data_IF_500219296718
#
_entry.id   IF_500219296718
#
_cell.length_a   1.000
_cell.length_b   1.000
_cell.length_c   1.000
_cell.angle_alpha   90.00
_cell.angle_beta   90.00
_cell.angle_gamma   90.00
#
_symmetry.space_group_name_H-M   'P 1'
#
loop_
_entity.id
_entity.type
_entity.pdbx_description
1 polymer ?
#
# COMPACT_ATOMS: atom_id res chain seq x y z
N UNK A 1 -14.22 8.99 3.16
CA UNK A 1 -14.21 7.36 3.48
C UNK A 1 -13.22 7.23 2.59
N UNK A 2 -12.07 6.04 2.43
CA UNK A 2 -11.09 6.38 1.69
C UNK A 2 -10.97 4.38 2.25
N UNK A 3 -10.87 3.93 1.09
CA UNK A 3 -10.31 2.53 0.83
C UNK A 3 -8.78 1.88 1.08
N UNK A 4 -8.75 1.27 1.96
CA UNK A 4 -7.02 0.33 2.78
C UNK A 4 -7.13 -1.12 1.92
N UNK A 5 -6.44 -1.37 0.93
CA UNK A 5 -5.62 -2.77 0.44
C UNK A 5 -4.89 -3.07 0.91
N UNK A 6 -5.08 -3.99 2.57
CA UNK A 6 -4.40 -4.02 3.21
C UNK A 6 -3.47 -5.59 2.31
N UNK A 7 -2.38 -5.43 2.15
CA UNK A 7 -1.64 -7.08 1.93
C UNK A 7 -0.67 -7.21 2.98
N UNK A 8 -0.77 -8.09 3.82
CA UNK A 8 0.51 -8.31 4.65
C UNK A 8 0.20 -10.15 4.89
N UNK A 9 1.20 -11.11 4.28
CA UNK A 9 1.24 -12.74 4.39
C UNK A 9 1.43 -12.42 6.26
N UNK A 10 1.74 -11.98 7.27
CA UNK A 10 1.74 -12.03 8.54
C UNK A 10 1.31 -11.05 9.25
N UNK A 11 -0.02 -10.50 9.04
CA UNK A 11 -0.01 -8.92 9.51
C UNK A 11 -0.24 -9.46 10.65
N UNK A 12 -0.92 -10.14 11.67
CA UNK A 12 -1.04 -10.56 12.88
C UNK A 12 0.56 -10.49 13.98
N UNK A 13 1.75 -10.65 13.33
CA UNK A 13 2.75 -10.26 13.26
C UNK A 13 3.88 -9.24 12.96
N UNK A 14 3.04 -8.48 12.16
CA UNK A 14 3.34 -7.58 12.03
C UNK A 14 3.52 -6.25 13.21
N UNK A 15 4.47 -5.41 13.30
CA UNK A 15 4.94 -4.16 14.30
C UNK A 15 4.38 -3.17 13.45
N UNK A 16 4.68 -2.50 12.08
CA UNK A 16 4.92 -1.76 11.86
C UNK A 16 3.38 -1.59 11.12
N UNK A 17 2.60 -2.66 10.42
CA UNK A 17 1.56 -2.46 9.81
C UNK A 17 0.54 -2.56 10.63
N UNK A 18 0.63 -2.93 11.52
CA UNK A 18 -0.65 -3.03 13.02
C UNK A 18 -0.65 -1.72 13.37
N UNK A 19 0.53 -1.05 13.83
CA UNK A 19 0.10 0.08 14.27
C UNK A 19 -0.02 1.27 13.25
N UNK A 20 0.31 1.23 12.06
CA UNK A 20 -0.36 2.48 10.56
C UNK A 20 -1.83 1.63 10.71
N UNK A 21 -2.83 0.39 10.61
CA UNK A 21 -3.62 0.09 10.88
C UNK A 21 -4.59 0.73 11.97
N UNK A 22 -4.11 0.47 13.23
CA UNK A 22 -4.41 0.82 14.42
C UNK A 22 -4.67 2.43 14.58
N UNK A 23 -3.41 3.40 13.90
CA UNK A 23 -3.64 4.76 13.96
C UNK A 23 -4.56 4.97 13.02
N UNK A 24 -4.67 4.51 11.59
CA UNK A 24 -5.73 5.15 10.63
C UNK A 24 -7.07 5.02 11.32
N UNK A 25 -7.49 3.83 12.38
CA UNK A 25 -8.65 3.35 12.79
C UNK A 25 -9.05 4.25 13.95
N UNK A 26 -8.18 4.78 14.58
CA UNK A 26 -8.61 5.95 15.53
C UNK A 26 -8.66 7.34 15.14
N UNK A 27 -8.74 7.25 13.77
CA UNK A 27 -8.63 9.04 13.51
C UNK A 27 -10.16 9.41 13.06
N UNK A 28 -10.38 10.33 12.70
CA UNK A 28 -11.85 10.88 12.40
C UNK A 28 -12.07 10.65 10.80
N UNK A 29 -11.48 10.37 10.23
CA UNK A 29 -11.75 9.70 9.18
C UNK A 29 -11.99 8.66 8.78
N UNK A 30 -13.28 7.91 7.84
CA UNK A 30 -13.40 6.51 7.66
C UNK A 30 -12.89 6.06 6.79
N UNK A 31 -12.60 4.15 7.28
CA UNK A 31 -11.51 3.84 6.24
C UNK A 31 -12.15 2.34 6.21
N UNK A 32 -12.90 1.99 4.99
CA UNK A 32 -13.10 0.36 4.32
C UNK A 32 -11.84 -0.40 4.44
N UNK A 33 -11.27 -1.67 5.21
CA UNK A 33 -9.86 -1.79 5.37
C UNK A 33 -10.26 -3.26 4.92
N UNK A 34 -9.72 -3.95 3.54
CA UNK A 34 -9.88 -5.03 3.11
C UNK A 34 -8.55 -5.97 3.02
N UNK A 35 -8.31 -6.66 4.33
CA UNK A 35 -6.88 -7.55 4.48
C UNK A 35 -7.01 -8.70 3.46
N UNK A 36 -6.65 -8.80 2.06
CA UNK A 36 -6.10 -9.53 1.47
C UNK A 36 -6.17 -10.54 1.88
N UNK A 37 -4.76 -10.92 2.83
CA UNK A 37 -4.35 -12.34 3.35
C UNK A 37 -5.41 -13.19 3.99
N UNK A 38 -6.16 -12.52 5.11
CA UNK A 38 -7.76 -12.68 5.82
C UNK A 38 -8.85 -12.91 5.08
N UNK A 39 -9.16 -11.87 3.68
CA UNK A 39 -10.20 -12.35 2.93
C UNK A 39 -9.92 -13.27 2.04
N UNK A 40 -8.77 -13.55 1.31
CA UNK A 40 -8.39 -14.76 0.32
C UNK A 40 -7.25 -15.53 0.47
N UNK A 41 -7.39 -16.26 1.91
CA UNK A 41 -6.18 -16.93 2.19
C UNK A 41 -5.93 -18.06 1.35
N UNK A 42 -6.91 -18.71 0.24
CA UNK A 42 -6.38 -19.26 -1.21
C UNK A 42 -6.10 -18.58 -2.56
N UNK A 43 -5.98 -17.54 -2.17
CA UNK A 43 -5.76 -16.42 -3.37
C UNK A 43 -6.63 -16.33 -4.46
N UNK A 44 -8.16 -16.79 -3.85
CA UNK A 44 -9.37 -17.24 -4.99
C UNK A 44 -9.87 -15.74 -4.37
N UNK A 45 -9.57 -14.31 -5.16
CA UNK A 45 -9.57 -13.32 -5.27
C UNK A 45 -11.31 -12.91 -5.48
N UNK A 46 -11.90 -12.45 -4.80
CA UNK A 46 -13.82 -12.18 -5.70
C UNK A 46 -13.67 -10.58 -6.18
N UNK A 47 -13.42 -10.96 -7.48
CA UNK A 47 -12.47 -9.51 -8.29
C UNK A 47 -14.29 -8.91 -8.30
N UNK A 48 -15.34 -9.24 -7.99
CA UNK A 48 -16.85 -8.42 -8.06
C UNK A 48 -16.55 -7.40 -7.23
N UNK A 49 -16.67 -8.06 -5.51
CA UNK A 49 -16.23 -7.31 -4.51
C UNK A 49 -15.34 -6.55 -4.63
N UNK A 50 -14.11 -6.53 -4.89
CA UNK A 50 -13.10 -5.65 -5.03
C UNK A 50 -13.26 -4.54 -6.26
N UNK A 51 -13.90 -4.75 -6.60
CA UNK A 51 -14.25 -3.83 -8.13
C UNK A 51 -15.35 -2.97 -7.61
N UNK A 52 -15.80 -3.17 -6.79
CA UNK A 52 -17.29 -3.00 -6.16
C UNK A 52 -16.90 -2.01 -4.62
N UNK A 53 -15.80 -2.35 -4.09
CA UNK A 53 -14.83 -1.29 -3.35
C UNK A 53 -14.32 0.04 -3.75
N UNK A 54 -13.45 -0.49 -4.90
CA UNK A 54 -12.97 0.59 -5.68
C UNK A 54 -13.86 1.13 -6.54
N UNK A 55 -15.08 1.46 -6.88
CA UNK A 55 -15.91 1.86 -7.38
C UNK A 55 -16.55 3.02 -6.21
N UNK A 56 -16.64 2.48 -5.13
CA UNK A 56 -17.10 3.41 -3.83
C UNK A 56 -16.34 4.65 -3.45
N UNK A 57 -15.08 4.50 -3.70
CA UNK A 57 -14.00 5.30 -3.11
C UNK A 57 -13.45 5.96 -3.98
N UNK A 58 -12.84 6.93 -3.79
CA UNK A 58 -12.16 8.02 -4.29
C UNK A 58 -10.85 7.98 -4.05
N UNK A 59 -10.21 7.43 -2.86
CA UNK A 59 -8.62 7.28 -2.52
C UNK A 59 -8.92 6.23 -2.05
N UNK A 60 -7.69 5.61 -2.55
CA UNK A 60 -7.09 3.94 -2.56
C UNK A 60 -5.81 3.80 -1.90
N UNK A 61 -5.63 3.67 -0.44
CA UNK A 61 -4.36 3.23 -0.46
C UNK A 61 -4.08 1.71 -0.42
N UNK A 62 -2.65 1.62 -1.09
CA UNK A 62 -2.27 0.46 -0.83
C UNK A 62 -0.89 -0.26 0.50
N UNK A 63 -1.01 -0.11 1.14
CA UNK A 63 -0.95 -0.82 2.52
C UNK A 63 -0.33 -2.43 2.79
N UNK A 64 1.43 -2.49 2.56
CA UNK A 64 1.98 -3.32 2.65
C UNK A 64 3.60 -3.43 3.15
N UNK A 65 4.31 -4.17 3.20
CA UNK A 65 5.55 -4.23 3.38
C UNK A 65 6.37 -4.96 2.23
N UNK A 66 7.55 -4.06 2.05
CA UNK A 66 8.32 -4.23 0.78
C UNK A 66 9.05 -5.35 1.00
N UNK A 67 8.56 -6.18 0.04
CA UNK A 67 8.91 -7.79 -0.35
C UNK A 67 9.87 -8.01 -1.26
N UNK A 68 11.58 -8.24 -1.43
CA UNK A 68 11.49 -8.56 -2.27
C UNK A 68 11.63 -7.42 -2.98
N UNK A 69 12.11 -6.20 -3.04
CA UNK A 69 12.25 -5.12 -3.54
C UNK A 69 10.45 -4.81 -4.66
N UNK A 70 9.28 -5.36 -4.13
CA UNK A 70 7.96 -4.81 -5.07
C UNK A 70 7.06 -5.81 -3.46
N UNK A 71 6.00 -5.43 -3.78
CA UNK A 71 4.97 -5.91 -3.03
C UNK A 71 4.62 -7.30 -2.39
N UNK A 72 3.84 -7.98 -1.86
CA UNK A 72 3.46 -9.13 -1.77
C UNK A 72 2.84 -9.44 -2.33
N UNK A 73 2.87 -11.26 -3.39
CA UNK A 73 2.42 -11.97 -4.17
C UNK A 73 0.58 -11.91 -4.12
N UNK A 74 0.22 -11.99 -2.67
CA UNK A 74 -1.54 -11.43 -3.10
C UNK A 74 -1.64 -10.26 -3.28
N UNK A 75 -0.96 -9.06 -3.19
CA UNK A 75 -1.39 -8.03 -4.13
C UNK A 75 -1.18 -7.59 -5.13
N UNK A 76 -0.10 -8.70 -5.72
CA UNK A 76 0.41 -8.46 -7.15
C UNK A 76 -0.68 -9.40 -8.13
N UNK A 77 -1.02 -10.44 -7.37
CA UNK A 77 -2.15 -11.71 -7.62
C UNK A 77 -3.22 -10.39 -8.01
N UNK A 78 -4.03 -9.70 -6.46
CA UNK A 78 -4.56 -8.96 -6.66
C UNK A 78 -5.12 -7.67 -7.58
N UNK A 79 -3.66 -7.00 -8.14
CA UNK A 79 -3.83 -6.19 -9.24
C UNK A 79 -3.98 -7.38 -10.19
N UNK A 80 -3.84 -8.10 -10.78
CA UNK A 80 -3.85 -9.43 -11.84
C UNK A 80 -5.31 -9.19 -12.27
N UNK A 81 -5.75 -10.08 -10.91
CA UNK A 81 -7.06 -10.52 -11.30
C UNK A 81 -8.46 -8.82 -11.48
N UNK A 82 -8.01 -8.34 -10.53
CA UNK A 82 -9.09 -6.89 -10.44
C UNK A 82 -9.04 -5.72 -11.84
N UNK A 83 -7.84 -5.35 -11.82
CA UNK A 83 -8.04 -4.44 -12.78
C UNK A 83 -8.11 -5.24 -14.21
N UNK A 84 -9.20 -5.26 -14.31
CA UNK A 84 -9.38 -6.20 -15.71
C UNK A 84 -9.62 -5.32 -16.97
N UNK A 85 -9.84 -5.63 -18.04
CA UNK A 85 -9.78 -5.46 -19.33
C UNK A 85 -11.28 -4.53 -18.93
N UNK A 86 -11.93 -2.83 -19.90
CA UNK A 86 -13.08 -2.79 -19.98
C UNK A 86 -13.45 -1.91 -18.46
N UNK A 87 -12.70 -2.01 -17.25
CA UNK A 87 -12.90 -2.16 -15.93
C UNK A 87 -11.66 -1.08 -15.47
N UNK A 88 -10.04 -1.20 -16.07
CA UNK A 88 -8.90 -0.44 -15.76
C UNK A 88 -8.28 -0.11 -16.42
N UNK A 89 -9.04 -0.40 -17.67
CA UNK A 89 -8.29 0.01 -18.75
C UNK A 89 -8.68 -0.24 -20.06
N UNK A 90 -8.76 -0.09 -21.16
CA UNK A 90 -9.45 -0.40 -22.51
C UNK A 90 -10.52 0.51 -22.72
N UNK A 91 -10.73 0.75 -24.02
CA UNK A 91 -11.93 1.69 -24.53
C UNK A 91 -12.96 2.31 -23.57
N UNK A 92 -13.33 1.37 -22.96
CA UNK A 92 -14.39 1.72 -21.72
C UNK A 92 -13.74 1.22 -20.68
N UNK A 93 -12.57 1.11 -19.85
CA UNK A 93 -12.15 1.01 -18.89
C UNK A 93 -11.75 2.28 -18.30
N UNK A 94 -12.40 2.87 -17.61
CA UNK A 94 -12.46 4.54 -17.04
C UNK A 94 -12.97 4.49 -15.55
N UNK A 95 -13.37 3.29 -15.23
CA UNK A 95 -14.16 3.29 -13.79
C UNK A 95 -13.07 3.44 -12.83
N UNK A 96 -11.81 3.67 -12.71
CA UNK A 96 -10.68 4.35 -11.98
C UNK A 96 -10.18 5.45 -12.10
N UNK A 97 -10.37 5.61 -13.24
CA UNK A 97 -10.29 7.48 -13.45
C UNK A 97 -10.30 8.15 -12.69
N UNK A 98 -9.49 9.31 -12.64
CA UNK A 98 -8.81 10.57 -11.39
C UNK A 98 -9.12 10.00 -10.17
N UNK A 99 -9.22 9.13 -9.46
CA UNK A 99 -9.21 8.34 -8.10
C UNK A 99 -7.79 8.50 -7.89
N UNK A 100 -7.60 8.54 -6.62
CA UNK A 100 -6.06 8.34 -5.88
C UNK A 100 -5.21 7.23 -5.73
N UNK A 101 -4.40 6.91 -6.14
CA UNK A 101 -3.29 5.75 -6.03
C UNK A 101 -2.65 6.05 -5.35
N UNK A 102 -2.81 5.75 -3.83
CA UNK A 102 -1.48 5.88 -2.79
C UNK A 102 -1.00 4.57 -2.46
N UNK A 103 0.42 4.65 -2.69
CA UNK A 103 1.58 3.73 -2.22
C UNK A 103 1.43 3.49 -0.67
N UNK A 104 1.30 3.05 0.28
CA UNK A 104 1.97 2.68 1.37
C UNK A 104 2.60 2.00 1.66
N UNK A 105 3.57 1.92 2.19
CA UNK A 105 4.49 0.28 2.82
C UNK A 105 5.97 0.75 3.53
N UNK A 106 6.20 -0.24 4.16
CA UNK A 106 7.36 -0.42 5.62
C UNK A 106 8.26 -1.14 4.80
N UNK A 107 9.63 -0.75 4.92
CA UNK A 107 10.98 -1.54 4.59
C UNK A 107 11.53 -1.99 5.79
N UNK A 108 11.33 -3.24 5.72
CA UNK A 108 12.82 -3.67 6.82
C UNK A 108 14.04 -3.53 6.89
N UNK A 109 14.94 -3.12 5.72
CA UNK A 109 16.26 -2.63 6.18
C UNK A 109 16.19 -1.37 6.30
N UNK A 110 17.67 -0.63 6.63
CA UNK A 110 17.88 0.34 6.47
C UNK A 110 18.17 1.20 5.60
N UNK A 111 17.73 2.61 5.77
CA UNK A 111 18.05 3.75 4.50
C UNK A 111 19.25 3.45 3.81
N UNK A 112 20.25 3.57 4.98
CA UNK A 112 21.57 3.50 4.55
C UNK A 112 22.58 2.50 4.04
N UNK A 113 21.37 1.41 3.62
CA UNK A 113 21.97 0.38 2.59
C UNK A 113 21.41 0.55 1.10
N UNK A 114 20.29 1.18 1.15
CA UNK A 114 19.76 1.64 -0.41
C UNK A 114 20.87 2.24 -0.73
N UNK A 115 21.66 2.46 -1.38
CA UNK A 115 22.31 3.31 -2.55
C UNK A 115 23.85 2.35 -3.01
N UNK A 116 24.08 2.68 -4.52
CA UNK A 116 24.72 2.25 -5.18
C UNK A 116 26.26 1.45 -4.87
N UNK A 117 26.32 1.40 -3.38
CA UNK A 117 27.57 0.95 -2.94
C UNK A 117 26.88 -0.02 -1.41
N UNK A 118 25.75 -0.07 -1.42
CA UNK A 118 25.03 -0.72 -0.26
C UNK A 118 24.59 -2.08 -0.85
N UNK A 119 23.85 -2.96 0.29
CA UNK A 119 23.69 -4.16 -0.05
C UNK A 119 22.19 -4.33 -0.95
N UNK A 120 21.27 -3.32 -1.11
CA UNK A 120 20.57 -3.05 -2.13
C UNK A 120 20.57 -2.02 -3.51
N UNK A 121 22.01 -1.72 -3.80
CA UNK A 121 22.23 -1.11 -5.10
C UNK A 121 21.57 0.21 -5.37
N UNK A 122 19.79 0.17 -5.07
CA UNK A 122 19.38 1.04 -6.10
C UNK A 122 18.67 1.73 -4.42
N UNK A 123 18.45 3.51 -4.90
CA UNK A 123 17.20 3.89 -3.53
C UNK A 123 15.52 2.94 -3.52
N UNK A 124 14.49 2.83 -2.53
CA UNK A 124 13.79 2.29 -2.47
C UNK A 124 12.93 3.20 -3.88
N UNK A 125 12.74 4.05 -4.14
CA UNK A 125 11.79 4.86 -4.82
C UNK A 125 12.44 4.63 -6.16
N UNK A 126 13.57 4.27 -6.72
CA UNK A 126 13.42 3.13 -7.70
C UNK A 126 12.55 2.31 -8.42
N UNK A 127 12.67 1.69 -7.08
CA UNK A 127 11.46 0.41 -7.36
C UNK A 127 10.40 0.60 -7.73
N UNK A 128 9.36 1.98 -7.37
CA UNK A 128 8.43 2.48 -7.61
C UNK A 128 7.47 2.60 -8.70
N UNK A 129 8.69 2.54 -9.96
CA UNK A 129 8.10 2.86 -11.47
C UNK A 129 7.24 1.83 -11.83
N UNK A 130 6.99 0.96 -11.38
CA UNK A 130 5.79 -0.05 -11.88
C UNK A 130 5.16 0.72 -11.22
N UNK A 131 4.68 0.89 -9.49
CA UNK A 131 3.17 1.62 -9.02
C UNK A 131 3.27 2.49 -10.38
N UNK A 132 3.59 3.29 -10.32
CA UNK A 132 3.86 4.99 -11.36
C UNK A 132 2.59 4.44 -12.54
N UNK A 133 3.71 3.50 -13.33
CA UNK A 133 3.02 3.18 -14.64
C UNK A 133 1.72 2.47 -14.31
N UNK A 134 1.13 1.65 -13.67
CA UNK A 134 -0.16 1.17 -13.41
C UNK A 134 -0.80 2.36 -12.85
N UNK A 135 -0.74 3.12 -12.14
CA UNK A 135 -1.33 4.02 -11.81
C UNK A 135 -1.99 5.20 -13.08
N UNK A 136 -1.10 5.10 -13.63
CA UNK A 136 -0.91 6.07 -15.29
C UNK A 136 -1.92 5.43 -16.33
N UNK A 137 -1.67 4.03 -16.20
CA UNK A 137 -2.40 3.29 -17.39
C UNK A 137 -3.74 3.05 -17.00
N UNK A 138 -3.86 2.82 -15.60
CA UNK A 138 -5.60 3.14 -15.26
C UNK A 138 -6.30 4.40 -14.96
N UNK A 139 -5.49 5.26 -15.18
CA UNK A 139 -5.71 6.68 -15.33
C UNK A 139 -6.46 7.11 -14.18
N UNK A 140 -5.23 6.68 -13.02
CA UNK A 140 -5.35 7.25 -11.28
C UNK A 140 -4.23 8.75 -11.69
N UNK A 141 -5.11 9.17 -10.14
CA UNK A 141 -3.83 10.16 -9.87
C UNK A 141 -2.61 9.63 -9.26
N UNK A 142 -1.65 9.29 -9.56
CA UNK A 142 -0.42 8.81 -8.90
C UNK A 142 -0.05 9.60 -7.61
N UNK A 143 0.12 8.91 -6.20
CA UNK A 143 0.47 9.77 -5.30
C UNK A 143 1.81 9.25 -5.15
N UNK A 144 2.82 10.25 -4.51
CA UNK A 144 4.22 9.98 -4.18
C UNK A 144 4.53 9.09 -3.03
N UNK A 145 5.23 7.47 -3.12
CA UNK A 145 4.57 7.02 -2.06
C UNK A 145 5.08 7.15 -0.52
N UNK A 146 4.20 6.76 0.27
CA UNK A 146 4.33 7.11 2.11
C UNK A 146 5.49 5.56 2.13
N UNK A 147 6.75 5.87 2.92
CA UNK A 147 7.44 4.25 3.44
C UNK A 147 8.09 5.22 4.24
N UNK A 148 8.87 3.99 5.16
CA UNK A 148 9.79 4.56 5.85
C UNK A 148 10.16 2.95 6.51
N UNK A 149 11.77 2.95 6.51
CA UNK A 149 13.27 2.57 6.91
C UNK A 149 13.16 1.99 8.62
N UNK A 150 13.48 0.48 8.49
CA UNK A 150 13.89 0.16 9.39
C UNK A 150 12.85 -0.74 10.27
N UNK A 151 12.08 -1.49 10.05
CA UNK A 151 11.06 -1.99 10.36
C UNK A 151 11.48 -3.72 10.78
N UNK A 152 12.22 -3.83 10.24
CA UNK A 152 13.07 -5.58 10.97
C UNK A 152 13.94 -5.50 12.33
N UNK A 153 12.99 -5.86 13.51
CA UNK A 153 13.46 -6.20 15.02
C UNK A 153 14.82 -6.90 14.84
N UNK A 154 15.19 -8.30 13.69
CA UNK A 154 16.55 -8.64 13.29
C UNK A 154 17.29 -7.95 12.99
N UNK A 155 17.18 -6.51 12.60
CA UNK A 155 18.11 -5.76 11.93
C UNK A 155 18.70 -4.71 12.95
N UNK A 156 17.99 -4.88 13.88
CA UNK A 156 18.51 -4.01 15.44
C UNK A 156 17.18 -3.26 15.71
N UNK A 157 16.21 -2.93 15.61
CA UNK A 157 15.75 -1.73 15.53
C UNK A 157 14.55 -2.26 16.73
N UNK A 158 14.23 -1.45 17.77
CA UNK A 158 13.14 -1.74 18.57
C UNK A 158 11.90 -1.62 18.57
N UNK A 159 11.04 -2.42 18.68
CA UNK A 159 9.61 -2.38 18.82
C UNK A 159 8.82 -0.49 18.68
N UNK A 160 9.43 0.03 19.68
CA UNK A 160 9.32 1.51 20.19
C UNK A 160 9.26 2.07 18.89
N UNK A 161 10.57 1.78 18.35
CA UNK A 161 11.30 2.77 17.05
C UNK A 161 10.58 2.78 16.30
N UNK A 162 9.95 1.57 15.86
CA UNK A 162 9.29 0.96 14.48
C UNK A 162 7.44 1.56 14.84
N UNK A 163 7.31 1.13 16.08
CA UNK A 163 5.54 1.82 16.40
C UNK A 163 5.47 3.30 15.63
N UNK A 164 6.95 4.16 16.59
CA UNK A 164 7.07 5.65 16.64
C UNK A 164 7.09 5.96 15.22
N UNK A 165 7.82 5.25 14.07
CA UNK A 165 8.05 5.76 13.25
C UNK A 165 6.53 5.50 11.92
N UNK A 166 5.66 3.89 12.64
CA UNK A 166 4.64 3.76 11.70
C UNK A 166 3.72 4.86 11.61
N UNK A 167 3.36 5.13 13.77
CA UNK A 167 2.56 6.41 14.07
C UNK A 167 2.62 7.61 12.69
N UNK A 168 3.91 7.95 13.08
CA UNK A 168 4.28 9.24 11.79
C UNK A 168 4.41 8.92 10.68
N UNK A 169 4.02 7.95 9.82
CA UNK A 169 3.28 7.62 8.91
C UNK A 169 2.08 7.63 8.26
N UNK A 170 1.53 7.35 9.36
CA UNK A 170 -0.28 7.28 9.37
C UNK A 170 -0.53 8.81 9.30
N UNK A 171 0.47 9.22 10.44
CA UNK A 171 0.15 10.66 10.43
C UNK A 171 -0.37 11.97 8.95
N UNK A 172 1.30 11.13 8.50
CA UNK A 172 1.40 12.04 6.88
C UNK A 172 0.25 11.50 6.29
N UNK A 173 -0.03 10.22 5.54
CA UNK A 173 -1.39 9.85 5.38
C UNK A 173 -2.42 10.45 5.82
N UNK A 174 -2.78 10.58 6.95
CA UNK A 174 -4.06 11.21 7.62
C UNK A 174 -4.16 12.54 7.01
N UNK A 175 -2.63 13.46 6.82
CA UNK A 175 -2.39 14.77 6.68
C UNK A 175 -2.91 15.13 5.54
N UNK A 176 -2.16 14.18 4.48
CA UNK A 176 -2.49 14.18 2.90
C UNK A 176 -4.35 13.67 2.70
N UNK A 177 -4.66 12.85 3.19
CA UNK A 177 -6.19 12.41 3.33
C UNK A 177 -7.05 13.73 3.63
N UNK A 178 -6.38 14.59 4.66
CA UNK A 178 -7.40 16.00 5.06
C UNK A 178 -7.24 17.13 4.00
N UNK A 179 -5.94 16.88 3.23
CA UNK A 179 -5.60 17.97 2.55
C UNK A 179 -6.51 17.94 1.02
N UNK A 180 -6.95 16.55 0.77
CA UNK A 180 -7.80 16.58 -0.53
C UNK A 180 -9.59 17.17 -0.86
N UNK A 181 -9.89 17.39 1.04
CA UNK A 181 -11.22 17.86 1.13
C UNK A 181 -11.11 19.31 0.98
#
# INVERSE_FOLDING_TARGET
>A
MALVILAHPHFDQSIANKAIIEELSRSDIDFEIRNLSALYPTFQIDVKAEQEALLKHQEVIFQYPFYWYNMPAILKHWFDEVFTYQFAYGSQGDKLKGKYFIPSFTVGAPESEYHTLGEHHFKVYEFCKNLAQTAYYAQMKYVEPLYFHGTSVNAGYTKENIEAKAKAQAQRLLAFLSSLK
#
